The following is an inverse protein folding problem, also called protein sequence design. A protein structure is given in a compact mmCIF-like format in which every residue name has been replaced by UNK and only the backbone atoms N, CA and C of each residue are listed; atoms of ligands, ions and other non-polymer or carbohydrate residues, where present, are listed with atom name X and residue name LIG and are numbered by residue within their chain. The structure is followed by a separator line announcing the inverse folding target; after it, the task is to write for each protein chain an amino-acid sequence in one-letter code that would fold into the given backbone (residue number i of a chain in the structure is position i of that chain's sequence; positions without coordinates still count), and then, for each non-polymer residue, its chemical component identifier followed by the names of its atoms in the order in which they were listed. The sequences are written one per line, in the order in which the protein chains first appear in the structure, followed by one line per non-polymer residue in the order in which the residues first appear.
data_IF_730048232018
#
_entry.id   IF_730048232018
#
_cell.length_a   1.000
_cell.length_b   1.000
_cell.length_c   1.000
_cell.angle_alpha   90.00
_cell.angle_beta   90.00
_cell.angle_gamma   90.00
#
_symmetry.space_group_name_H-M   'P 1'
#
loop_
_entity.id
_entity.type
_entity.pdbx_description
1 polymer ?
#
# COMPACT_ATOMS: atom_id res chain seq x y z
N UNK A 1 -11.69 78.23 -46.99
CA UNK A 1 -10.63 77.72 -45.29
C UNK A 1 -11.24 77.15 -44.77
N UNK A 2 -11.11 75.26 -45.18
CA UNK A 2 -11.74 74.58 -44.22
C UNK A 2 -10.73 73.83 -43.56
N UNK A 3 -10.23 73.57 -42.72
CA UNK A 3 -9.79 72.95 -41.21
C UNK A 3 -9.88 71.42 -41.30
N UNK A 4 -8.96 70.61 -42.00
CA UNK A 4 -9.04 69.37 -42.01
C UNK A 4 -8.29 68.97 -40.42
N UNK A 5 -9.40 68.40 -39.58
CA UNK A 5 -8.50 67.52 -37.91
C UNK A 5 -8.88 66.05 -38.48
N UNK A 6 -7.34 65.35 -38.02
CA UNK A 6 -7.11 64.77 -37.74
C UNK A 6 -7.57 64.03 -36.26
N UNK A 7 -8.27 62.99 -36.69
CA UNK A 7 -8.55 61.93 -35.12
C UNK A 7 -7.92 60.98 -35.24
N UNK A 8 -7.24 60.67 -34.33
CA UNK A 8 -6.17 59.41 -33.99
C UNK A 8 -7.16 58.39 -33.86
N UNK A 9 -7.23 57.25 -34.65
CA UNK A 9 -7.91 55.71 -33.93
C UNK A 9 -7.21 55.61 -33.13
N UNK A 10 -6.70 55.02 -31.58
CA UNK A 10 -6.45 53.88 -30.94
C UNK A 10 -7.11 52.74 -31.13
N UNK A 11 -5.86 51.67 -32.13
CA UNK A 11 -6.76 50.48 -32.17
C UNK A 11 -6.14 49.59 -30.85
N UNK A 12 -6.77 49.51 -30.07
CA UNK A 12 -6.33 48.68 -28.94
C UNK A 12 -6.41 46.62 -29.24
N UNK A 13 -6.01 46.27 -29.48
CA UNK A 13 -5.39 45.30 -29.74
C UNK A 13 -5.93 44.48 -28.33
N UNK A 14 -6.73 43.27 -28.12
CA UNK A 14 -7.13 42.68 -26.98
C UNK A 14 -6.32 41.92 -27.12
N UNK A 15 -5.01 42.00 -26.35
CA UNK A 15 -3.83 41.04 -25.95
C UNK A 15 -4.94 39.39 -25.06
N UNK A 16 -5.41 38.72 -26.07
CA UNK A 16 -5.41 37.51 -25.51
C UNK A 16 -4.63 37.12 -24.31
N UNK A 17 -3.86 37.18 -23.02
CA UNK A 17 -3.68 36.85 -22.27
C UNK A 17 -3.55 35.23 -21.99
N UNK A 18 -3.53 34.67 -22.75
CA UNK A 18 -3.66 33.28 -22.34
C UNK A 18 -2.93 32.99 -20.85
N UNK A 19 -3.80 33.33 -20.03
CA UNK A 19 -3.07 32.56 -18.68
C UNK A 19 -2.90 30.75 -18.67
N UNK A 20 -1.59 30.73 -19.29
CA UNK A 20 -1.06 29.38 -18.99
C UNK A 20 -1.27 28.91 -17.57
N UNK A 21 -2.23 28.73 -17.06
CA UNK A 21 -2.35 27.98 -15.49
C UNK A 21 -1.51 26.86 -15.90
N UNK A 22 -0.03 27.14 -15.22
CA UNK A 22 1.28 25.88 -14.91
C UNK A 22 0.19 25.05 -14.19
N UNK A 23 -0.21 23.77 -14.82
CA UNK A 23 -0.93 22.87 -14.32
C UNK A 23 0.82 22.49 -13.42
N UNK A 24 0.74 23.06 -12.31
CA UNK A 24 1.56 22.50 -10.99
C UNK A 24 1.93 21.01 -10.95
N UNK A 25 2.52 20.51 -11.85
CA UNK A 25 2.46 18.73 -11.39
C UNK A 25 3.23 18.37 -9.81
N UNK A 26 2.52 18.01 -9.22
CA UNK A 26 2.98 17.86 -7.87
C UNK A 26 4.10 17.35 -8.17
N UNK A 27 5.16 17.54 -7.37
CA UNK A 27 6.78 17.06 -7.86
C UNK A 27 7.20 16.54 -6.60
N UNK A 28 6.08 15.96 -6.02
CA UNK A 28 5.70 15.19 -4.38
C UNK A 28 6.34 13.78 -5.21
N UNK A 29 7.22 13.00 -4.05
CA UNK A 29 6.95 11.49 -4.31
C UNK A 29 6.03 10.82 -3.86
N UNK A 30 5.18 9.92 -4.81
CA UNK A 30 3.64 9.20 -4.60
C UNK A 30 4.13 7.80 -4.40
N UNK A 31 3.40 6.89 -3.44
CA UNK A 31 3.64 5.23 -3.16
C UNK A 31 2.32 4.77 -4.75
N UNK A 32 3.45 3.89 -5.12
CA UNK A 32 2.48 2.81 -6.42
C UNK A 32 3.08 1.41 -6.11
N UNK A 33 1.75 0.55 -5.96
CA UNK A 33 1.99 -0.43 -6.25
C UNK A 33 2.73 -1.03 -7.75
N UNK A 34 3.63 -1.51 -8.10
CA UNK A 34 4.39 -2.37 -9.17
C UNK A 34 3.91 -3.76 -9.76
N UNK A 35 3.76 -4.02 -10.67
CA UNK A 35 3.06 -5.10 -10.75
C UNK A 35 4.37 -5.66 -11.68
N UNK A 36 5.36 -7.04 -11.70
CA UNK A 36 5.97 -7.08 -12.80
C UNK A 36 5.80 -8.64 -13.26
N UNK A 37 6.21 -9.11 -14.34
CA UNK A 37 6.56 -10.30 -15.02
C UNK A 37 7.37 -10.86 -14.61
N UNK A 38 6.91 -11.82 -13.65
CA UNK A 38 7.77 -13.20 -12.88
C UNK A 38 9.12 -13.70 -13.82
N UNK A 39 8.68 -14.61 -14.85
CA UNK A 39 9.14 -14.49 -16.02
C UNK A 39 10.52 -13.69 -16.39
N UNK A 40 10.56 -12.71 -16.58
CA UNK A 40 11.55 -11.46 -16.57
C UNK A 40 12.42 -11.97 -15.27
N UNK A 41 12.05 -12.13 -14.14
CA UNK A 41 13.33 -12.37 -13.23
C UNK A 41 14.61 -13.20 -13.50
N UNK A 42 15.60 -12.50 -13.57
CA UNK A 42 16.90 -12.92 -14.35
C UNK A 42 17.56 -13.50 -13.12
N UNK A 43 18.03 -14.53 -13.69
CA UNK A 43 18.89 -15.74 -12.99
C UNK A 43 19.71 -15.43 -12.01
N UNK A 44 20.40 -14.40 -11.98
CA UNK A 44 21.46 -13.25 -12.00
C UNK A 44 21.45 -13.17 -10.01
N UNK A 45 19.92 -12.53 -10.17
CA UNK A 45 19.40 -12.18 -8.45
C UNK A 45 19.27 -13.75 -7.55
N UNK A 46 19.95 -13.44 -6.79
CA UNK A 46 19.50 -14.36 -5.71
C UNK A 46 17.93 -14.43 -4.92
N UNK A 47 17.42 -13.27 -4.85
CA UNK A 47 16.22 -13.10 -4.35
C UNK A 47 15.23 -12.30 -5.52
N UNK A 48 13.99 -11.77 -5.40
CA UNK A 48 12.95 -11.10 -5.86
C UNK A 48 13.28 -9.21 -5.15
N UNK A 49 13.36 -9.76 -3.84
CA UNK A 49 14.17 -8.55 -3.42
C UNK A 49 15.26 -7.95 -4.00
N UNK A 50 16.21 -8.08 -3.91
CA UNK A 50 17.21 -8.00 -5.17
C UNK A 50 17.05 -7.75 -6.64
N UNK A 51 16.26 -7.88 -7.35
CA UNK A 51 15.92 -7.91 -8.53
C UNK A 51 14.76 -6.36 -8.69
N UNK A 52 14.04 -6.20 -7.34
CA UNK A 52 13.05 -5.39 -7.24
C UNK A 52 13.91 -4.05 -7.07
N UNK A 53 14.96 -3.85 -6.12
CA UNK A 53 15.78 -2.94 -5.96
C UNK A 53 16.30 -2.68 -7.45
N UNK A 54 16.61 -3.35 -8.14
CA UNK A 54 17.77 -3.42 -9.40
C UNK A 54 17.18 -2.52 -10.56
N UNK A 55 15.91 -2.76 -10.37
CA UNK A 55 14.75 -2.03 -11.05
C UNK A 55 14.57 -1.14 -10.54
N UNK A 56 14.61 -0.25 -9.92
CA UNK A 56 14.47 0.90 -9.13
C UNK A 56 15.84 1.80 -9.02
N UNK A 57 17.05 1.17 -8.68
CA UNK A 57 18.46 1.64 -9.22
C UNK A 57 18.13 2.36 -10.60
N UNK A 58 17.42 1.56 -11.64
CA UNK A 58 17.62 1.52 -12.97
C UNK A 58 17.06 2.73 -13.27
N UNK A 59 16.45 3.92 -12.49
CA UNK A 59 15.60 4.83 -12.56
C UNK A 59 16.45 5.90 -12.84
N UNK A 60 15.59 6.69 -13.64
CA UNK A 60 16.23 8.23 -13.79
C UNK A 60 17.04 9.10 -12.67
N UNK A 61 17.62 9.25 -12.42
CA UNK A 61 17.91 10.62 -11.53
C UNK A 61 16.90 11.34 -11.20
N UNK A 62 16.51 11.54 -9.57
CA UNK A 62 15.66 12.54 -9.17
C UNK A 62 15.92 13.06 -7.99
N UNK A 63 16.20 14.52 -7.31
CA UNK A 63 16.50 15.02 -6.20
C UNK A 63 15.85 13.87 -5.33
N UNK A 64 14.62 13.37 -5.55
CA UNK A 64 14.21 12.59 -4.33
C UNK A 64 14.22 10.68 -4.95
N UNK A 65 15.07 10.24 -4.20
CA UNK A 65 14.99 9.02 -4.81
C UNK A 65 14.19 7.53 -4.55
N UNK A 66 13.96 7.09 -5.92
CA UNK A 66 12.99 6.41 -5.12
C UNK A 66 13.04 4.91 -4.37
N UNK A 67 11.92 4.56 -3.68
CA UNK A 67 12.33 4.25 -2.10
C UNK A 67 11.03 2.63 -2.55
N UNK A 68 12.37 1.51 -2.12
CA UNK A 68 11.47 0.14 -1.69
C UNK A 68 10.74 0.29 -1.02
N UNK A 69 8.92 -0.18 -0.83
CA UNK A 69 8.33 -0.32 0.76
C UNK A 69 8.21 -1.39 0.68
N UNK A 70 7.67 -2.24 0.56
CA UNK A 70 7.50 -3.70 0.11
C UNK A 70 8.35 -4.67 -1.29
N UNK A 71 8.24 -5.45 -1.02
CA UNK A 71 8.57 -6.66 -2.27
C UNK A 71 7.61 -8.33 -1.91
N UNK A 72 6.99 -8.44 -3.55
CA UNK A 72 5.97 -9.44 -2.62
C UNK A 72 6.53 -10.43 -4.17
N UNK A 73 6.35 -11.69 -3.90
CA UNK A 73 6.76 -13.06 -4.83
C UNK A 73 5.63 -14.44 -4.62
N UNK A 74 4.38 -13.83 -3.70
CA UNK A 74 3.82 -14.94 -3.35
C UNK A 74 2.28 -14.63 -4.21
N UNK A 75 1.36 -14.10 -3.88
CA UNK A 75 0.08 -13.80 -4.49
C UNK A 75 0.17 -12.92 -5.64
N UNK A 76 1.43 -12.11 -5.68
CA UNK A 76 1.58 -11.51 -6.70
C UNK A 76 3.10 -10.84 -6.92
N UNK A 77 3.54 -10.69 -7.83
CA UNK A 77 5.07 -11.04 -8.12
C UNK A 77 5.24 -9.08 -8.67
N UNK A 78 5.62 -8.19 -7.64
CA UNK A 78 5.64 -7.02 -7.99
C UNK A 78 6.49 -6.61 -6.40
N UNK A 79 6.58 -5.05 -6.17
CA UNK A 79 6.76 -4.45 -5.22
C UNK A 79 5.92 -2.88 -5.07
N UNK A 80 5.64 -2.51 -3.49
CA UNK A 80 5.22 -1.05 -3.57
C UNK A 80 7.00 -0.61 -3.55
N UNK A 81 6.47 0.60 -4.17
CA UNK A 81 7.63 1.68 -3.71
C UNK A 81 7.02 3.39 -4.11
N UNK A 82 8.07 4.06 -3.33
CA UNK A 82 7.23 5.66 -3.55
C UNK A 82 8.46 6.36 -4.64
N UNK A 83 7.81 6.82 -5.32
CA UNK A 83 8.63 7.06 -6.71
C UNK A 83 7.81 8.75 -7.23
N UNK A 84 8.73 9.53 -7.77
CA UNK A 84 8.36 10.74 -8.20
C UNK A 84 7.82 10.46 -9.56
N UNK A 85 7.32 11.58 -10.34
CA UNK A 85 6.29 11.33 -11.51
C UNK A 85 6.90 11.03 -12.67
N UNK A 86 8.47 11.35 -12.74
CA UNK A 86 9.67 11.04 -13.63
C UNK A 86 9.77 9.31 -13.86
N UNK A 87 10.31 9.00 -12.54
CA UNK A 87 10.44 7.44 -12.22
C UNK A 87 9.32 7.05 -12.43
N UNK A 88 7.89 7.13 -11.94
CA UNK A 88 6.67 6.41 -12.73
C UNK A 88 6.33 6.40 -13.95
N UNK A 89 7.46 7.39 -14.50
CA UNK A 89 6.98 7.44 -16.23
C UNK A 89 7.72 6.22 -16.97
N UNK A 90 8.89 6.43 -16.06
CA UNK A 90 9.98 5.35 -16.84
C UNK A 90 9.42 3.64 -16.35
N UNK A 91 8.98 3.20 -15.21
CA UNK A 91 8.60 2.38 -14.55
C UNK A 91 6.98 1.58 -15.76
N UNK A 92 6.57 2.48 -15.96
CA UNK A 92 5.50 2.40 -16.92
C UNK A 92 5.75 1.71 -18.55
N UNK A 93 7.21 2.44 -18.64
CA UNK A 93 7.77 2.28 -19.97
C UNK A 93 8.76 0.75 -19.93
N UNK A 94 8.79 0.22 -19.15
CA UNK A 94 9.83 -0.86 -18.56
C UNK A 94 9.14 -2.60 -18.78
N UNK A 95 10.16 -2.91 -19.93
CA UNK A 95 9.55 -4.39 -20.32
C UNK A 95 9.43 -5.23 -19.38
N UNK A 96 9.61 -5.61 -18.29
CA UNK A 96 9.19 -6.52 -17.18
C UNK A 96 8.30 -5.71 -16.64
N UNK A 97 7.32 -4.50 -16.42
CA UNK A 97 6.65 -4.12 -16.08
C UNK A 97 5.12 -4.11 -16.42
N UNK A 98 4.24 -4.65 -15.75
CA UNK A 98 3.12 -5.08 -16.52
C UNK A 98 1.86 -3.65 -15.60
N UNK A 99 2.35 -3.30 -15.01
CA UNK A 99 1.10 -2.37 -14.44
C UNK A 99 1.91 -1.17 -13.25
N UNK A 100 1.85 -0.24 -12.87
CA UNK A 100 1.84 0.81 -12.26
C UNK A 100 0.55 1.32 -11.26
N UNK A 101 0.18 1.23 -10.19
CA UNK A 101 -0.80 1.43 -9.58
C UNK A 101 -0.73 2.50 -8.60
N UNK A 102 -1.62 3.25 -8.67
CA UNK A 102 -1.27 4.08 -7.23
C UNK A 102 -1.47 3.63 -5.77
N UNK A 103 -1.03 3.74 -4.90
CA UNK A 103 -1.36 3.16 -3.57
C UNK A 103 -2.46 4.44 -3.11
N UNK A 104 -3.59 3.41 -2.58
CA UNK A 104 -3.97 4.42 -1.85
C UNK A 104 -4.80 4.03 -0.37
N UNK A 105 -4.56 4.97 0.69
CA UNK A 105 -5.29 4.68 1.74
C UNK A 105 -7.42 4.19 1.88
N UNK A 106 -7.02 2.83 2.82
CA UNK A 106 -8.46 2.67 2.79
C UNK A 106 -9.19 3.06 4.18
N UNK A 107 -10.59 2.64 4.13
CA UNK A 107 -11.36 3.27 5.46
C UNK A 107 -11.39 1.95 6.38
N UNK A 108 -11.76 2.30 7.35
CA UNK A 108 -12.67 0.77 8.29
C UNK A 108 -14.17 1.21 8.13
N UNK A 109 -14.54 -0.06 7.79
CA UNK A 109 -15.90 0.15 7.56
C UNK A 109 -16.68 -0.32 8.68
N UNK A 110 -16.77 -1.07 9.80
CA UNK A 110 -17.86 -1.06 10.64
C UNK A 110 -16.73 -1.36 12.10
N UNK A 111 -17.19 -1.42 13.10
CA UNK A 111 -16.63 -1.95 14.81
C UNK A 111 -17.63 -2.40 15.76
N UNK A 112 -18.33 -2.56 15.40
CA UNK A 112 -19.88 -4.07 15.60
C UNK A 112 -20.27 -5.05 14.68
N UNK A 113 -19.33 -5.88 14.81
CA UNK A 113 -19.41 -7.61 14.08
C UNK A 113 -20.42 -8.67 14.35
N UNK A 114 -21.03 -8.34 15.69
CA UNK A 114 -21.56 -9.86 16.21
C UNK A 114 -22.90 -9.52 16.26
N UNK A 115 -23.36 -8.30 16.37
CA UNK A 115 -24.69 -7.59 15.70
C UNK A 115 -25.12 -7.80 14.50
N UNK A 116 -24.14 -7.13 13.34
CA UNK A 116 -24.72 -7.30 11.76
C UNK A 116 -24.34 -8.74 11.66
N UNK A 117 -23.43 -9.26 12.49
CA UNK A 117 -24.07 -11.09 11.60
C UNK A 117 -25.21 -11.89 12.14
N UNK A 118 -25.79 -11.14 13.03
CA UNK A 118 -27.19 -11.98 13.85
C UNK A 118 -26.62 -12.98 14.80
N UNK A 119 -25.27 -13.24 15.37
CA UNK A 119 -24.56 -14.18 16.69
C UNK A 119 -25.81 -13.70 17.51
N UNK A 120 -26.42 -15.18 18.18
CA UNK A 120 -27.18 -14.86 19.40
C UNK A 120 -26.69 -16.07 20.22
N UNK A 121 -26.26 -15.89 21.55
CA UNK A 121 -25.72 -16.58 22.27
C UNK A 121 -26.24 -18.11 22.71
N UNK A 122 -27.20 -18.27 22.04
CA UNK A 122 -28.29 -19.55 22.19
C UNK A 122 -28.48 -20.71 21.29
N UNK A 123 -27.67 -20.17 20.09
CA UNK A 123 -28.20 -21.65 19.18
C UNK A 123 -27.01 -21.41 17.95
N UNK A 124 -26.85 -22.87 17.69
CA UNK A 124 -26.80 -23.32 15.99
C UNK A 124 -25.97 -23.74 15.55
N UNK A 125 -24.61 -22.63 15.48
CA UNK A 125 -23.37 -22.63 14.98
C UNK A 125 -22.74 -23.19 15.46
N UNK A 126 -22.36 -23.02 16.85
CA UNK A 126 -21.41 -22.69 17.91
C UNK A 126 -20.97 -24.49 18.26
N UNK A 127 -21.37 -24.75 18.76
CA UNK A 127 -21.69 -26.69 18.64
C UNK A 127 -21.35 -27.29 17.50
N UNK A 128 -22.45 -27.19 16.79
CA UNK A 128 -21.93 -27.79 15.13
C UNK A 128 -20.72 -27.53 14.24
N UNK A 129 -19.74 -26.62 14.79
CA UNK A 129 -18.71 -26.17 14.45
C UNK A 129 -17.70 -26.53 14.75
N UNK A 130 -17.77 -27.59 15.95
CA UNK A 130 -16.66 -27.78 17.04
C UNK A 130 -15.83 -26.29 17.76
N UNK A 131 -16.68 -25.43 17.76
CA UNK A 131 -16.77 -24.09 18.09
C UNK A 131 -15.31 -23.63 17.26
N UNK A 132 -15.42 -23.74 16.04
CA UNK A 132 -14.66 -23.57 15.29
C UNK A 132 -12.81 -24.17 15.29
N UNK A 133 -12.82 -25.36 16.11
CA UNK A 133 -11.71 -26.51 16.33
C UNK A 133 -10.97 -26.79 14.77
N UNK A 134 -9.61 -26.87 14.65
CA UNK A 134 -8.83 -26.70 13.80
C UNK A 134 -9.43 -25.96 12.62
N UNK A 135 -9.17 -24.94 12.67
CA UNK A 135 -9.79 -23.59 11.76
C UNK A 135 -8.64 -22.52 12.18
N UNK A 136 -7.70 -21.66 11.27
CA UNK A 136 -6.83 -20.86 11.34
C UNK A 136 -7.33 -19.81 10.54
N UNK A 137 -8.23 -18.85 11.57
CA UNK A 137 -8.53 -17.20 10.66
C UNK A 137 -7.40 -16.33 10.71
N UNK A 138 -7.16 -15.73 9.93
CA UNK A 138 -6.48 -14.89 9.36
C UNK A 138 -7.36 -13.04 9.29
N UNK A 139 -6.74 -12.24 10.40
CA UNK A 139 -7.27 -10.52 10.43
C UNK A 139 -6.52 -9.83 9.67
N UNK A 140 -6.95 -9.10 8.67
CA UNK A 140 -5.98 -7.84 8.51
C UNK A 140 -6.93 -6.99 8.54
N UNK A 141 -6.34 -6.51 9.60
CA UNK A 141 -6.77 -4.79 10.25
C UNK A 141 -6.10 -3.88 10.52
N UNK A 142 -6.24 -3.42 11.76
CA UNK A 142 -5.53 -2.09 11.81
C UNK A 142 -4.46 -2.46 12.96
N UNK A 143 -4.45 -3.25 13.51
CA UNK A 143 -3.91 -3.85 14.57
C UNK A 143 -5.00 -5.19 15.56
N UNK A 144 -3.94 -5.21 16.82
CA UNK A 144 -4.91 -6.58 17.59
C UNK A 144 -3.98 -6.14 19.58
N UNK A 145 -4.57 -5.92 20.47
CA UNK A 145 -3.88 -6.29 21.74
C UNK A 145 -3.85 -7.55 22.24
N UNK A 146 -3.07 -7.99 22.18
CA UNK A 146 -2.45 -9.38 22.61
C UNK A 146 -2.65 -9.63 23.45
N UNK A 147 -2.57 -8.40 25.03
CA UNK A 147 -2.69 -8.75 26.02
C UNK A 147 -4.45 -8.84 26.75
N UNK A 148 -5.82 -8.24 25.95
CA UNK A 148 -6.87 -9.19 26.25
C UNK A 148 -6.98 -10.67 26.43
N UNK A 149 -7.60 -11.07 27.77
CA UNK A 149 -8.00 -12.38 27.91
C UNK A 149 -8.59 -13.26 27.17
N UNK A 150 -9.11 -12.66 26.39
CA UNK A 150 -9.60 -13.65 25.29
C UNK A 150 -8.43 -13.82 24.02
N UNK A 151 -7.42 -13.52 24.03
CA UNK A 151 -6.45 -14.34 23.40
C UNK A 151 -5.47 -15.40 24.74
N UNK A 152 -5.80 -15.47 25.18
CA UNK A 152 -5.26 -16.10 26.32
C UNK A 152 -5.66 -17.99 25.56
N UNK A 153 -3.87 -18.58 26.11
CA UNK A 153 -4.52 -19.60 25.20
C UNK A 153 -4.10 -20.85 25.99
N UNK A 154 -5.17 -20.38 27.09
CA UNK A 154 -5.01 -21.99 28.07
C UNK A 154 -6.13 -22.94 27.34
N UNK A 155 -5.60 -24.21 27.25
CA UNK A 155 -6.50 -25.54 27.28
C UNK A 155 -6.31 -25.28 25.22
N UNK A 156 -5.77 -24.36 25.03
CA UNK A 156 -5.68 -24.63 23.38
C UNK A 156 -4.33 -25.97 23.39
N UNK A 157 -4.33 -26.69 21.76
CA UNK A 157 -3.24 -27.61 21.33
C UNK A 157 -2.02 -26.56 20.66
N UNK A 158 -0.99 -27.29 20.51
CA UNK A 158 -0.05 -26.61 19.84
C UNK A 158 -0.19 -26.31 18.45
N UNK A 159 0.43 -25.03 18.11
CA UNK A 159 0.59 -24.36 16.78
C UNK A 159 0.78 -25.49 15.77
N UNK A 160 -0.18 -25.67 15.05
CA UNK A 160 -0.12 -26.84 13.82
C UNK A 160 1.05 -26.78 13.24
N UNK A 161 1.86 -27.70 12.85
CA UNK A 161 3.79 -27.67 12.18
C UNK A 161 3.67 -27.42 10.65
N UNK A 162 2.39 -26.98 9.96
CA UNK A 162 2.47 -26.62 8.88
C UNK A 162 2.03 -25.10 8.61
N UNK A 163 1.78 -24.58 9.77
CA UNK A 163 1.40 -23.04 10.09
C UNK A 163 2.98 -22.38 9.71
N UNK A 164 3.06 -21.61 8.29
CA UNK A 164 4.54 -21.01 8.19
C UNK A 164 4.09 -19.61 8.04
N UNK A 165 3.82 -19.19 8.64
CA UNK A 165 3.68 -17.18 9.14
C UNK A 165 4.57 -16.77 10.28
N UNK A 166 4.85 -16.08 10.31
CA UNK A 166 6.10 -15.61 11.37
C UNK A 166 5.20 -14.65 12.46
N UNK A 167 5.51 -14.46 14.01
CA UNK A 167 5.50 -13.47 14.42
C UNK A 167 6.34 -12.55 14.33
N UNK A 168 5.73 -11.45 14.27
CA UNK A 168 7.01 -10.08 13.98
C UNK A 168 7.24 -9.19 15.13
N UNK A 169 8.13 -9.26 15.40
CA UNK A 169 8.86 -8.14 17.00
C UNK A 169 8.14 -6.78 16.58
N UNK A 170 7.58 -6.18 17.38
CA UNK A 170 7.66 -4.62 16.90
C UNK A 170 8.00 -4.26 18.66
N UNK A 171 8.09 -2.54 18.53
CA UNK A 171 8.23 -1.87 19.47
C UNK A 171 7.18 -2.10 20.58
N UNK A 172 5.84 -2.44 20.06
CA UNK A 172 4.40 -2.91 21.08
C UNK A 172 3.98 -3.87 20.93
N UNK A 173 4.96 -4.99 20.48
CA UNK A 173 4.33 -6.68 20.11
C UNK A 173 5.62 -7.22 20.63
N UNK A 174 6.21 -7.46 21.52
CA UNK A 174 7.15 -8.75 22.18
C UNK A 174 6.80 -9.72 21.49
N UNK A 175 8.32 -10.68 21.46
CA UNK A 175 7.72 -12.22 21.12
C UNK A 175 6.94 -13.17 21.74
N UNK A 176 6.60 -12.23 23.06
CA UNK A 176 5.52 -12.95 23.67
C UNK A 176 4.13 -12.95 23.86
N UNK A 177 3.94 -11.87 22.67
CA UNK A 177 2.43 -11.35 22.26
C UNK A 177 2.35 -12.55 21.44
N UNK A 178 2.93 -13.14 20.90
CA UNK A 178 2.32 -14.87 19.89
C UNK A 178 2.39 -15.68 21.08
N UNK A 179 1.40 -16.85 21.18
CA UNK A 179 1.53 -17.97 21.61
C UNK A 179 0.27 -18.73 21.10
N UNK A 180 0.00 -19.52 21.87
CA UNK A 180 -0.98 -20.90 21.02
C UNK A 180 -2.34 -20.15 20.34
N UNK A 181 -2.94 -19.27 20.66
CA UNK A 181 -4.06 -18.56 20.33
C UNK A 181 -3.66 -17.84 19.00
N UNK A 182 -2.36 -16.76 19.43
CA UNK A 182 -2.40 -15.92 18.47
C UNK A 182 -1.12 -16.21 18.01
N UNK A 183 -0.84 -17.25 16.85
CA UNK A 183 0.38 -17.88 16.58
C UNK A 183 0.91 -17.19 15.25
N UNK A 184 0.41 -16.43 14.76
CA UNK A 184 1.54 -15.18 13.72
C UNK A 184 0.77 -14.04 13.71
N UNK A 185 1.31 -12.91 13.55
CA UNK A 185 1.26 -11.08 13.83
C UNK A 185 2.42 -10.22 12.20
N UNK A 186 1.99 -9.90 11.91
CA UNK A 186 2.57 -9.05 10.85
C UNK A 186 2.18 -8.04 10.56
N UNK A 187 3.14 -6.79 10.22
CA UNK A 187 2.76 -5.37 10.30
C UNK A 187 3.00 -4.75 9.03
N UNK A 188 2.19 -4.61 8.25
CA UNK A 188 2.08 -4.02 6.74
C UNK A 188 1.93 -1.98 6.69
N UNK A 189 2.02 -1.02 7.52
CA UNK A 189 2.22 -0.33 7.07
C UNK A 189 2.78 1.29 6.58
N UNK A 190 4.08 1.14 6.30
CA UNK A 190 4.98 1.78 5.08
C UNK A 190 4.12 2.53 4.18
N UNK A 191 3.39 1.88 3.64
CA UNK A 191 2.59 2.21 1.96
C UNK A 191 1.23 3.48 3.20
N UNK A 192 0.99 3.57 4.15
CA UNK A 192 0.46 4.57 4.85
C UNK A 192 1.08 5.19 5.15
N UNK A 193 1.77 5.08 5.86
CA UNK A 193 2.71 6.15 6.52
C UNK A 193 3.44 6.78 5.29
N UNK A 194 3.48 6.43 4.22
CA UNK A 194 4.05 7.47 3.15
C UNK A 194 3.14 8.42 2.89
N UNK A 195 1.89 7.77 2.62
CA UNK A 195 0.63 8.90 2.37
C UNK A 195 0.21 9.79 3.44
N UNK A 196 -0.02 9.41 4.70
CA UNK A 196 0.34 10.51 5.94
C UNK A 196 1.38 11.58 6.13
N UNK A 197 2.47 11.34 5.29
CA UNK A 197 3.68 12.27 5.25
C UNK A 197 3.68 13.19 4.20
N UNK A 198 2.80 12.67 3.48
CA UNK A 198 2.15 13.25 2.23
C UNK A 198 1.54 14.73 1.97
N UNK A 199 0.87 14.59 3.11
CA UNK A 199 -0.56 15.96 3.60
C UNK A 199 -0.17 16.87 4.34
#
# INVERSE_FOLDING_TARGET
MAKLSLSSVFFVSPLFLCFFSSLSSWDGLESYIVHVQSSHKPSLFSSHDHWHNSLLRSLPSSPQPATLLYSYSRALQGFSARLSPTQTAALRRHPSVISVIPDQAREIHTTHTPAFLGFSDNSGLWSNSNYGEDVIVGVLDTGIWPEHPSFSDSGLDPVPSTWKCACEIGPDFPASSCNRKLIGARAFYKGYLTHSMGR
#
